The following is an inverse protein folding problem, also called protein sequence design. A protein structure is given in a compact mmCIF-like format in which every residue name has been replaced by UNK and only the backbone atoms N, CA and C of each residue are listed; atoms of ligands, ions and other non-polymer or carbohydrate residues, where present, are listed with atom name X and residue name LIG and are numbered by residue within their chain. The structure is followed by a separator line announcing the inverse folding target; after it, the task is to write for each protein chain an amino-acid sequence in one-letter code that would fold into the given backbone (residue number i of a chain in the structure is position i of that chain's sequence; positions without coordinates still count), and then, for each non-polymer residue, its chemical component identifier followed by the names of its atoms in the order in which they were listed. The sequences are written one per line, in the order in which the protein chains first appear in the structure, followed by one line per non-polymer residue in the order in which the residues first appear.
data_IF_531331693570
#
_entry.id   IF_531331693570
#
_cell.length_a   1.000
_cell.length_b   1.000
_cell.length_c   1.000
_cell.angle_alpha   90.00
_cell.angle_beta   90.00
_cell.angle_gamma   90.00
#
_symmetry.space_group_name_H-M   'P 1'
#
loop_
_entity.id
_entity.type
_entity.pdbx_description
1 polymer ?
#
# COMPACT_ATOMS: atom_id res chain seq x y z
N UNK A 1 28.15 5.70 32.92
CA UNK A 1 28.20 6.17 31.75
C UNK A 1 26.64 6.67 31.41
N UNK A 2 26.38 7.79 31.34
CA UNK A 2 25.37 8.25 30.76
C UNK A 2 24.51 7.74 29.93
N UNK A 3 23.79 6.64 29.78
CA UNK A 3 22.81 6.05 28.35
C UNK A 3 21.77 7.49 28.50
N UNK A 4 22.64 7.82 26.92
CA UNK A 4 22.16 8.79 26.31
C UNK A 4 20.24 8.59 25.79
N UNK A 5 18.96 8.47 26.90
CA UNK A 5 18.02 8.14 25.78
C UNK A 5 17.61 8.96 25.08
N UNK A 6 17.92 8.32 23.61
CA UNK A 6 17.11 8.63 22.75
C UNK A 6 15.99 9.42 22.27
N UNK A 7 15.40 9.94 22.42
CA UNK A 7 13.78 10.42 22.23
C UNK A 7 12.99 9.80 20.83
N UNK A 8 12.26 9.84 20.96
CA UNK A 8 11.07 8.75 19.45
C UNK A 8 11.73 9.59 18.39
N UNK A 9 11.82 11.01 18.26
CA UNK A 9 12.17 11.56 17.16
C UNK A 9 13.20 11.39 16.45
N UNK A 10 14.37 11.04 17.77
CA UNK A 10 15.98 10.30 16.97
C UNK A 10 16.33 9.28 16.43
N UNK A 11 15.81 8.71 16.86
CA UNK A 11 15.13 6.82 16.71
C UNK A 11 14.57 7.14 15.68
N UNK A 12 13.86 7.35 15.46
CA UNK A 12 13.01 7.55 14.00
C UNK A 12 13.62 7.91 12.77
N UNK A 13 14.28 9.28 13.24
CA UNK A 13 15.55 10.20 12.33
C UNK A 13 16.30 9.05 11.78
N UNK A 14 17.11 8.22 12.85
CA UNK A 14 18.15 7.27 12.48
C UNK A 14 17.82 5.94 11.49
N UNK A 15 16.56 5.79 11.90
CA UNK A 15 15.87 4.51 10.87
C UNK A 15 15.76 5.10 10.07
N UNK A 16 14.90 6.24 9.41
CA UNK A 16 14.88 6.65 7.93
C UNK A 16 16.19 7.05 7.78
N UNK A 17 17.06 7.44 8.10
CA UNK A 17 18.87 7.25 7.74
C UNK A 17 18.88 5.94 7.14
N UNK A 18 19.29 5.26 7.85
CA UNK A 18 19.97 3.48 7.79
C UNK A 18 18.76 2.98 6.78
N UNK A 19 17.78 3.12 6.67
CA UNK A 19 16.89 2.66 5.82
C UNK A 19 17.13 3.43 4.35
N UNK A 20 17.58 4.71 4.06
CA UNK A 20 17.91 5.45 3.20
C UNK A 20 19.20 4.64 2.68
N UNK A 21 19.99 4.79 2.90
CA UNK A 21 21.56 4.25 2.99
C UNK A 21 21.62 2.34 2.63
N UNK A 22 20.65 2.06 3.20
CA UNK A 22 20.80 0.35 3.11
C UNK A 22 20.06 0.42 1.58
N UNK A 23 19.28 1.42 0.89
CA UNK A 23 18.32 1.75 -0.55
C UNK A 23 20.00 1.70 -1.25
N UNK A 24 20.51 2.86 -0.81
CA UNK A 24 21.54 3.30 -1.96
C UNK A 24 22.64 2.47 -2.38
N UNK A 25 22.87 1.55 -0.83
CA UNK A 25 24.04 0.73 -1.45
C UNK A 25 23.41 -0.68 -1.97
N UNK A 26 22.20 -1.18 -1.68
CA UNK A 26 21.36 -2.38 -1.81
C UNK A 26 20.57 -2.36 -3.31
N UNK A 27 20.04 -1.29 -3.75
CA UNK A 27 19.29 -1.17 -5.06
C UNK A 27 19.91 -0.03 -6.42
N UNK A 28 21.24 -0.01 -6.06
CA UNK A 28 21.83 0.29 -7.19
C UNK A 28 21.95 -0.30 -8.59
N UNK A 29 21.72 -1.49 -8.63
CA UNK A 29 21.08 -2.38 -9.54
C UNK A 29 20.07 -3.02 -9.97
N UNK A 30 19.90 -2.86 -10.91
CA UNK A 30 18.14 -2.88 -11.65
C UNK A 30 17.52 -4.04 -11.48
N UNK A 31 18.15 -5.09 -10.88
CA UNK A 31 18.08 -6.75 -10.79
C UNK A 31 18.32 -6.66 -9.24
N UNK A 32 18.22 -5.91 -8.48
CA UNK A 32 19.02 -6.31 -6.52
C UNK A 32 17.44 -6.66 -6.49
N UNK A 33 17.39 -7.74 -5.49
CA UNK A 33 16.24 -8.45 -4.82
C UNK A 33 16.06 -7.12 -3.41
N UNK A 34 15.43 -6.91 -3.06
CA UNK A 34 14.90 -6.33 -1.64
C UNK A 34 14.75 -7.55 -0.80
N UNK A 35 15.89 -7.09 -0.04
CA UNK A 35 15.81 -8.56 1.22
C UNK A 35 14.92 -7.75 2.61
N UNK A 36 14.03 -7.80 2.66
CA UNK A 36 12.99 -7.97 4.14
C UNK A 36 14.16 -7.94 5.40
N UNK A 37 14.68 -9.20 5.33
CA UNK A 37 15.39 -10.00 6.59
C UNK A 37 16.82 -8.96 6.93
N UNK A 38 17.41 -8.72 5.61
CA UNK A 38 18.76 -8.08 5.38
C UNK A 38 18.80 -6.79 5.87
N UNK A 39 17.69 -6.06 5.38
CA UNK A 39 17.20 -4.61 6.05
C UNK A 39 16.84 -4.37 7.83
N UNK A 40 16.08 -5.72 8.25
CA UNK A 40 15.95 -5.58 9.68
C UNK A 40 16.77 -5.58 10.47
N UNK A 41 17.82 -6.81 10.17
CA UNK A 41 18.93 -6.61 10.89
C UNK A 41 20.02 -5.66 10.42
N UNK A 42 20.14 -4.64 9.28
CA UNK A 42 20.96 -3.66 9.06
C UNK A 42 20.33 -2.81 10.51
N UNK A 43 19.39 -2.53 9.94
CA UNK A 43 18.70 -1.56 11.19
C UNK A 43 18.70 -2.10 12.84
N UNK A 44 18.69 -3.11 12.97
CA UNK A 44 18.74 -3.68 14.39
C UNK A 44 20.56 -3.42 14.74
N UNK A 45 21.54 -3.93 13.78
CA UNK A 45 22.91 -4.00 14.19
C UNK A 45 23.25 -2.55 14.10
N UNK A 46 22.42 -1.23 13.72
CA UNK A 46 23.30 -0.14 13.73
C UNK A 46 22.46 0.52 14.99
N UNK A 47 21.06 0.18 15.30
CA UNK A 47 20.73 0.95 16.76
C UNK A 47 19.97 -0.70 17.72
N UNK A 48 21.18 -0.28 18.18
CA UNK A 48 21.21 -1.31 19.37
C UNK A 48 20.02 -1.00 20.70
N UNK A 49 19.59 -0.13 20.29
CA UNK A 49 18.30 0.23 21.40
C UNK A 49 17.44 -0.13 20.97
N UNK A 50 16.71 -0.35 19.75
CA UNK A 50 15.59 -1.34 19.11
C UNK A 50 16.02 -2.93 19.73
N UNK A 51 14.98 -3.11 20.48
CA UNK A 51 15.59 -4.53 20.65
C UNK A 51 14.74 -5.64 19.42
N UNK A 52 13.53 -5.04 19.79
CA UNK A 52 12.77 -5.86 18.34
C UNK A 52 12.43 -5.23 17.49
N UNK A 53 11.80 -5.61 15.98
CA UNK A 53 11.26 -4.87 15.14
C UNK A 53 10.25 -5.98 14.14
N UNK A 54 9.16 -5.24 13.38
CA UNK A 54 8.88 -5.79 12.45
C UNK A 54 8.83 -4.84 11.29
N UNK A 55 9.27 -5.53 10.33
CA UNK A 55 8.78 -4.47 8.77
C UNK A 55 8.03 -5.07 7.87
N UNK A 56 6.56 -4.42 7.19
CA UNK A 56 5.54 -4.66 6.84
C UNK A 56 5.79 -4.25 5.51
N UNK A 57 6.49 -4.68 4.39
CA UNK A 57 6.62 -3.74 3.29
C UNK A 57 5.28 -3.45 2.69
N UNK A 58 4.64 -2.19 1.84
CA UNK A 58 3.43 -1.80 1.54
C UNK A 58 3.82 -1.05 0.44
N UNK A 59 3.44 -1.88 -1.15
CA UNK A 59 3.88 -1.25 -2.16
C UNK A 59 2.75 -0.86 -2.83
N UNK A 60 3.64 0.42 -3.77
CA UNK A 60 1.81 1.62 -4.25
C UNK A 60 2.88 1.51 -5.86
N UNK A 61 0.86 1.12 -6.52
CA UNK A 61 1.25 1.60 -7.87
C UNK A 61 0.39 3.01 -8.09
N UNK A 62 1.33 3.54 -8.91
CA UNK A 62 0.66 4.37 -9.83
C UNK A 62 0.16 4.82 -10.98
N UNK A 63 -1.31 5.12 -11.14
CA UNK A 63 -1.50 5.20 -12.74
C UNK A 63 -2.61 6.60 -12.96
N UNK A 64 -2.54 7.01 -14.25
CA UNK A 64 -3.63 7.97 -14.85
C UNK A 64 -4.41 7.57 -14.69
N UNK A 65 -5.95 7.22 -14.81
CA UNK A 65 -7.47 6.95 -14.90
C UNK A 65 -7.77 8.20 -16.13
N UNK A 66 -8.08 7.14 -17.42
CA UNK A 66 -8.77 7.62 -18.49
C UNK A 66 -9.85 8.50 -17.78
N UNK A 67 -10.43 9.63 -18.93
CA UNK A 67 -12.09 10.22 -18.77
C UNK A 67 -12.98 9.74 -19.48
N UNK A 68 -12.97 8.08 -19.10
CA UNK A 68 -14.00 7.17 -20.16
C UNK A 68 -13.81 6.03 -19.17
N UNK A 69 -15.41 4.93 -19.72
CA UNK A 69 -15.53 4.06 -19.14
C UNK A 69 -14.24 3.02 -19.13
N UNK A 70 -13.46 2.65 -18.65
CA UNK A 70 -12.33 1.44 -18.79
C UNK A 70 -12.21 0.40 -17.29
N UNK A 71 -11.26 -0.35 -18.08
CA UNK A 71 -11.10 -1.04 -16.83
C UNK A 71 -9.21 -1.36 -16.78
N UNK A 72 -9.54 -1.31 -15.37
CA UNK A 72 -7.92 -1.36 -15.11
C UNK A 72 -7.68 -2.32 -14.24
N UNK A 73 -6.32 -3.04 -14.46
CA UNK A 73 -5.72 -4.33 -13.90
C UNK A 73 -3.92 -3.81 -13.81
N UNK A 74 -4.08 -3.80 -12.07
CA UNK A 74 -3.05 -3.08 -11.24
C UNK A 74 -2.33 -4.53 -10.72
N UNK A 75 -0.90 -4.52 -11.30
CA UNK A 75 0.08 -5.36 -10.83
C UNK A 75 1.20 -5.62 -10.36
N UNK A 76 1.17 -5.86 -8.96
CA UNK A 76 2.46 -5.76 -7.80
C UNK A 76 3.64 -6.61 -8.35
N UNK A 77 3.44 -7.60 -8.86
CA UNK A 77 4.45 -8.46 -9.37
C UNK A 77 4.68 -9.46 -7.92
N UNK A 78 4.33 -9.62 -6.85
CA UNK A 78 4.41 -9.78 -5.64
C UNK A 78 3.21 -10.41 -5.03
N UNK A 79 3.12 -11.42 -4.68
CA UNK A 79 1.94 -11.96 -3.78
C UNK A 79 1.57 -10.75 -2.51
N UNK A 80 0.07 -10.39 -2.59
CA UNK A 80 -0.28 -9.65 -1.62
C UNK A 80 -0.96 -10.55 -0.43
N UNK A 81 -0.54 -9.91 0.76
CA UNK A 81 -1.02 -10.77 2.31
C UNK A 81 -2.03 -11.16 2.15
N UNK A 82 -2.28 -12.27 2.61
CA UNK A 82 -4.38 -12.41 2.77
C UNK A 82 -4.70 -11.79 3.90
N UNK A 83 -5.46 -11.09 3.99
CA UNK A 83 -5.98 -11.10 5.01
C UNK A 83 -6.53 -11.95 6.02
N UNK A 84 -6.39 -11.92 7.20
CA UNK A 84 -7.31 -13.08 7.93
C UNK A 84 -8.67 -12.26 8.47
N UNK A 85 -9.61 -12.94 9.18
CA UNK A 85 -10.70 -12.98 9.77
C UNK A 85 -10.91 -11.51 10.82
N UNK A 86 -11.69 -10.24 10.84
CA UNK A 86 -11.38 -9.57 10.99
C UNK A 86 -9.96 -8.67 11.39
N UNK A 87 -9.11 -8.76 10.35
CA UNK A 87 -7.95 -7.77 10.13
C UNK A 87 -8.30 -6.39 9.37
N UNK A 88 -7.34 -5.61 9.11
CA UNK A 88 -7.64 -4.61 8.79
C UNK A 88 -7.39 -5.47 7.09
N UNK A 89 -7.95 -4.13 6.24
CA UNK A 89 -7.76 -4.86 4.64
C UNK A 89 -5.95 -4.35 4.17
N UNK A 90 -5.46 -5.03 3.69
CA UNK A 90 -4.43 -5.10 3.45
C UNK A 90 -4.29 -4.33 1.84
N UNK A 91 -5.40 -3.91 0.58
CA UNK A 91 -5.69 -3.54 -0.52
C UNK A 91 -6.07 -2.03 0.23
N UNK A 92 -5.31 -0.57 -0.58
CA UNK A 92 -6.27 0.53 -0.42
C UNK A 92 -6.12 1.59 -1.37
N UNK A 93 -6.17 2.45 -1.17
CA UNK A 93 -6.20 3.75 -2.13
C UNK A 93 -6.01 4.70 -1.95
N UNK A 94 -5.68 6.05 -2.40
CA UNK A 94 -5.82 7.34 -1.57
C UNK A 94 -7.34 8.04 -2.34
N UNK A 95 -7.73 8.99 -1.82
CA UNK A 95 -8.87 9.60 -2.56
C UNK A 95 -8.75 9.78 -4.04
N UNK A 96 -9.65 9.19 -4.52
CA UNK A 96 -10.14 9.41 -6.33
C UNK A 96 -11.66 9.90 -6.24
N UNK A 97 -12.10 10.24 -7.74
CA UNK A 97 -13.12 10.52 -8.39
C UNK A 97 -13.69 9.58 -8.76
N UNK A 98 -15.29 8.85 -8.26
CA UNK A 98 -16.06 7.95 -9.17
C UNK A 98 -17.01 8.70 -9.83
N UNK A 99 -16.88 8.52 -11.08
CA UNK A 99 -18.16 9.34 -11.85
C UNK A 99 -19.24 8.02 -12.13
N UNK A 100 -20.16 8.78 -11.37
CA UNK A 100 -22.06 8.25 -11.49
C UNK A 100 -22.15 8.35 -12.44
N UNK A 101 -23.61 7.07 -12.57
CA UNK A 101 -24.49 7.02 -14.21
C UNK A 101 -24.93 8.67 -14.53
N UNK A 102 -24.68 9.52 -13.34
CA UNK A 102 -25.96 10.97 -14.10
C UNK A 102 -24.64 11.89 -14.00
N UNK A 103 -23.41 11.30 -14.21
CA UNK A 103 -22.79 12.34 -14.49
C UNK A 103 -21.59 12.87 -13.42
N UNK A 104 -22.49 12.62 -12.29
CA UNK A 104 -21.92 13.02 -11.07
C UNK A 104 -20.48 12.36 -10.79
N UNK A 105 -19.48 13.51 -9.98
CA UNK A 105 -18.20 12.57 -9.18
C UNK A 105 -18.42 12.75 -7.67
N UNK A 106 -18.42 11.17 -7.56
CA UNK A 106 -18.55 11.04 -5.89
C UNK A 106 -16.51 10.58 -5.41
N UNK A 107 -16.38 11.66 -4.66
CA UNK A 107 -14.80 11.51 -3.70
C UNK A 107 -15.06 10.20 -3.21
N UNK A 108 -14.50 8.87 -3.15
CA UNK A 108 -14.35 7.80 -2.69
C UNK A 108 -12.82 6.77 -2.91
N UNK A 109 -12.83 6.16 -1.96
CA UNK A 109 -10.87 5.27 -1.55
C UNK A 109 -11.93 3.51 -2.16
N UNK A 110 -11.24 2.73 -2.28
CA UNK A 110 -11.27 1.55 -2.39
C UNK A 110 -10.47 0.64 -1.51
N UNK A 111 -10.59 0.05 -1.14
CA UNK A 111 -10.09 -1.42 -0.45
C UNK A 111 -10.41 -2.86 -0.10
N UNK A 112 -10.17 -3.73 -0.04
CA UNK A 112 -10.35 -5.39 -0.04
C UNK A 112 -11.19 -5.82 0.86
N UNK A 113 -12.22 -6.84 1.12
CA UNK A 113 -12.93 -7.01 1.69
C UNK A 113 -12.84 -8.60 2.26
N UNK A 114 -11.30 -8.85 2.35
CA UNK A 114 -10.72 -10.47 2.46
C UNK A 114 -11.17 -11.19 1.89
N UNK A 115 -12.31 -11.01 0.76
CA UNK A 115 -12.76 -12.31 0.12
C UNK A 115 -12.25 -12.56 -1.16
N UNK A 116 -12.13 -11.51 -1.66
CA UNK A 116 -11.09 -11.25 -2.95
C UNK A 116 -11.73 -10.39 -4.02
N UNK A 117 -12.75 -9.78 -3.00
CA UNK A 117 -13.69 -8.19 -3.91
C UNK A 117 -12.74 -6.88 -3.16
N UNK A 118 -12.89 -6.39 -4.62
CA UNK A 118 -12.43 -4.78 -3.89
C UNK A 118 -14.03 -3.98 -3.77
N UNK A 119 -14.00 -2.90 -2.53
CA UNK A 119 -15.23 -2.28 -2.15
C UNK A 119 -14.89 -1.04 -2.49
N UNK A 120 -15.73 -0.15 -2.86
CA UNK A 120 -16.04 1.09 -3.11
C UNK A 120 -16.43 1.95 -2.36
N UNK A 121 -15.89 2.61 -1.15
CA UNK A 121 -16.33 3.53 -0.61
C UNK A 121 -16.53 5.04 -0.48
N UNK A 122 -17.47 5.88 0.56
CA UNK A 122 -17.04 7.13 0.55
C UNK A 122 -16.82 7.42 2.50
N UNK A 123 -16.24 8.39 2.88
CA UNK A 123 -15.94 8.63 4.31
C UNK A 123 -17.38 10.25 4.24
N UNK A 124 -18.27 9.93 5.25
CA UNK A 124 -19.38 10.59 5.43
C UNK A 124 -19.02 11.11 7.00
N UNK A 125 -18.77 12.66 7.13
CA UNK A 125 -18.67 12.77 8.88
C UNK A 125 -17.98 11.75 9.37
N UNK A 126 -16.80 11.18 8.56
CA UNK A 126 -15.62 10.66 9.58
C UNK A 126 -16.11 8.82 9.37
N UNK A 127 -17.15 8.73 8.58
CA UNK A 127 -17.94 7.15 8.74
C UNK A 127 -17.44 6.45 7.40
N UNK A 128 -16.99 5.40 7.24
CA UNK A 128 -17.26 4.42 5.99
C UNK A 128 -18.02 4.36 5.99
N UNK A 129 -19.35 4.93 4.58
CA UNK A 129 -19.96 4.42 3.70
C UNK A 129 -19.97 3.31 2.51
N UNK A 130 -20.55 2.31 2.62
CA UNK A 130 -20.20 1.15 1.46
C UNK A 130 -20.96 2.23 -0.26
N UNK A 131 -20.60 1.95 -0.84
CA UNK A 131 -21.45 2.25 -2.29
C UNK A 131 -21.18 1.29 -2.97
N UNK A 132 -20.14 0.27 -3.59
CA UNK A 132 -20.55 -0.73 -4.14
C UNK A 132 -19.52 -2.29 -3.71
N UNK A 133 -20.27 -2.45 -2.99
CA UNK A 133 -19.31 -4.20 -2.77
C UNK A 133 -18.35 -4.91 -3.52
N UNK A 134 -18.64 -4.98 -4.81
CA UNK A 134 -18.14 -5.80 -5.46
C UNK A 134 -17.22 -4.72 -6.63
N UNK A 135 -17.18 -3.82 -6.72
CA UNK A 135 -16.62 -2.59 -7.61
C UNK A 135 -15.32 -3.77 -8.70
N UNK A 136 -14.46 -4.40 -7.76
CA UNK A 136 -13.22 -5.13 -8.51
C UNK A 136 -12.88 -6.15 -7.79
N UNK A 137 -11.96 -7.06 -8.20
CA UNK A 137 -11.38 -8.55 -7.36
C UNK A 137 -9.76 -8.08 -6.73
N UNK A 138 -9.74 -8.76 -6.51
CA UNK A 138 -7.92 -9.13 -5.59
C UNK A 138 -8.03 -10.73 -6.25
N UNK A 139 -6.75 -10.99 -6.45
CA UNK A 139 -5.77 -12.26 -6.65
C UNK A 139 -4.88 -11.64 -6.06
N UNK A 140 -4.75 -12.26 -4.71
CA UNK A 140 -3.91 -11.86 -3.50
C UNK A 140 -2.90 -13.01 -4.22
N UNK A 141 -2.41 -14.13 -4.39
CA UNK A 141 -1.67 -15.10 -4.97
C UNK A 141 -0.85 -14.59 -6.03
N UNK A 142 -1.62 -13.83 -7.07
CA UNK A 142 -0.61 -13.13 -7.71
C UNK A 142 -0.61 -11.87 -8.06
N UNK A 143 -0.98 -10.99 -6.94
CA UNK A 143 -0.67 -9.68 -6.77
C UNK A 143 -1.46 -8.85 -7.69
N UNK A 144 -2.49 -9.19 -7.84
CA UNK A 144 -3.14 -8.45 -9.13
C UNK A 144 -4.86 -8.06 -8.58
N UNK A 145 -4.80 -6.68 -8.60
CA UNK A 145 -6.18 -5.91 -8.40
C UNK A 145 -6.57 -5.49 -9.77
N UNK A 146 -8.14 -6.32 -10.14
CA UNK A 146 -8.81 -5.74 -11.41
C UNK A 146 -10.18 -4.98 -10.91
N UNK A 147 -10.11 -3.87 -11.48
CA UNK A 147 -11.30 -2.54 -11.77
C UNK A 147 -12.11 -2.87 -13.41
N UNK A 148 -13.48 -3.30 -12.95
CA UNK A 148 -13.48 -3.29 -14.20
C UNK A 148 -15.06 -2.55 -14.67
N UNK A 149 -14.96 -1.58 -16.11
CA UNK A 149 -16.14 -0.98 -16.37
C UNK A 149 -16.56 0.37 -15.04
N UNK A 150 -15.47 1.62 -14.89
CA UNK A 150 -15.40 2.44 -13.86
C UNK A 150 -15.10 3.48 -14.93
N UNK A 151 -15.60 4.07 -14.82
CA UNK A 151 -14.89 6.18 -14.68
C UNK A 151 -14.40 6.74 -13.87
N UNK A 152 -12.83 6.78 -13.45
CA UNK A 152 -12.12 7.36 -12.54
C UNK A 152 -11.33 8.54 -12.73
N UNK A 153 -11.25 9.26 -11.73
CA UNK A 153 -11.04 10.70 -11.91
C UNK A 153 -9.83 10.53 -10.75
N UNK A 154 -8.76 11.61 -10.81
CA UNK A 154 -7.49 11.54 -9.86
C UNK A 154 -8.14 12.95 -10.07
N UNK A 155 -7.82 13.58 -8.09
CA UNK A 155 -7.66 15.04 -8.09
C UNK A 155 -6.31 15.42 -7.88
N UNK A 156 -5.59 14.82 -8.18
CA UNK A 156 -3.99 15.00 -7.69
C UNK A 156 -2.79 14.51 -8.90
N UNK A 157 -3.84 14.26 -10.42
CA UNK A 157 -2.72 13.63 -11.46
C UNK A 157 -2.40 11.99 -11.47
N UNK A 158 -2.83 11.38 -10.43
CA UNK A 158 -3.02 9.99 -9.96
C UNK A 158 -3.89 9.27 -9.42
N UNK A 159 -4.02 8.29 -9.62
CA UNK A 159 -4.76 7.35 -8.51
C UNK A 159 -3.50 6.10 -7.86
N UNK A 160 -3.55 6.11 -6.58
CA UNK A 160 -2.34 5.24 -5.91
C UNK A 160 -3.24 4.11 -5.21
N UNK A 161 -2.69 2.56 -5.47
CA UNK A 161 -3.30 1.83 -4.98
C UNK A 161 -2.34 0.88 -4.10
N UNK A 162 -2.01 0.71 -3.17
CA UNK A 162 -1.54 0.40 -1.76
C UNK A 162 -1.47 -1.38 -1.82
N UNK A 163 -0.67 -1.82 -1.73
CA UNK A 163 -1.02 -3.70 -1.22
C UNK A 163 0.26 -3.76 -0.16
N UNK A 164 -0.24 -4.25 1.06
CA UNK A 164 0.54 -5.13 2.16
C UNK A 164 1.25 -6.57 0.98
N UNK A 165 2.62 -6.21 0.87
CA UNK A 165 3.05 -7.87 0.64
C UNK A 165 3.34 -8.76 1.68
N UNK A 166 3.47 -10.54 1.42
CA UNK A 166 3.66 -11.14 1.98
C UNK A 166 5.16 -11.57 2.21
N UNK A 167 6.05 -11.23 3.45
CA UNK A 167 6.94 -10.71 3.48
C UNK A 167 7.92 -11.51 3.24
N UNK A 168 8.29 -12.55 2.35
CA UNK A 168 9.03 -13.38 2.38
C UNK A 168 9.84 -13.79 1.28
N UNK A 169 9.11 -12.86 -0.35
CA UNK A 169 9.58 -12.82 -1.67
C UNK A 169 9.71 -11.22 -2.35
N UNK A 170 10.56 -10.90 -1.81
CA UNK A 170 10.32 -9.83 -2.79
C UNK A 170 11.96 -9.71 -3.91
#
# INVERSE_FOLDING_TARGET
PSQTVLNDASIQASVRSTISDYFEDNTADFFSVLSISRMQKTILDALPEIESMVITPNLEYRFQPVDSNSNYEIKFKNAISHPHDGHKPVVSSNNFGYVNTDGSTTSVFLEDDGFGNIVLYEMIGGEKVVLIEKFGTVDYQNGIVRITSATLRSFTGSISVYAEITGNRI
#
